data_IF_724798924804
#
_entry.id   IF_724798924804
#
_cell.length_a   1.000
_cell.length_b   1.000
_cell.length_c   1.000
_cell.angle_alpha   90.00
_cell.angle_beta   90.00
_cell.angle_gamma   90.00
#
_symmetry.space_group_name_H-M   'P 1'
#
loop_
_entity.id
_entity.type
_entity.pdbx_description
1 polymer ?
#
# COMPACT_ATOMS: atom_id res chain seq x y z
N UNK A 1 -55.98 12.92 -28.57
CA UNK A 1 -56.76 12.25 -27.30
C UNK A 1 -56.67 10.86 -27.46
N UNK A 2 -56.47 10.41 -26.19
CA UNK A 2 -56.50 10.62 -24.82
C UNK A 2 -54.57 10.13 -24.47
N UNK A 3 -53.97 10.83 -23.66
CA UNK A 3 -54.44 10.53 -22.05
C UNK A 3 -53.51 9.90 -21.49
N UNK A 4 -52.18 10.04 -21.25
CA UNK A 4 -51.63 10.80 -19.75
C UNK A 4 -51.58 9.27 -18.67
N UNK A 5 -50.56 9.72 -17.59
CA UNK A 5 -50.37 9.03 -16.39
C UNK A 5 -49.21 7.54 -16.54
N UNK A 6 -48.31 7.74 -15.70
CA UNK A 6 -47.83 8.47 -14.57
C UNK A 6 -46.23 7.79 -14.17
N UNK A 7 -46.23 8.89 -13.85
CA UNK A 7 -44.53 9.04 -12.63
C UNK A 7 -44.68 8.51 -11.64
N UNK A 8 -44.00 7.84 -11.52
CA UNK A 8 -43.21 6.88 -10.15
C UNK A 8 -41.74 7.40 -9.92
N UNK A 9 -41.89 8.10 -8.68
CA UNK A 9 -40.02 8.24 -8.67
C UNK A 9 -39.34 6.95 -7.60
N UNK A 10 -38.72 6.46 -8.07
CA UNK A 10 -37.72 5.44 -7.53
C UNK A 10 -37.22 5.96 -5.91
N UNK A 11 -37.41 5.67 -4.86
CA UNK A 11 -37.07 6.05 -3.56
C UNK A 11 -35.16 6.02 -3.42
N UNK A 12 -34.56 6.57 -3.16
CA UNK A 12 -33.01 6.78 -2.89
C UNK A 12 -32.82 6.20 -1.58
N UNK A 13 -32.24 4.94 -1.35
CA UNK A 13 -31.82 4.84 -0.57
C UNK A 13 -31.13 5.66 0.69
N UNK A 14 -31.00 6.44 1.75
CA UNK A 14 -30.17 7.26 1.98
C UNK A 14 -29.08 6.17 3.09
N UNK A 15 -27.54 6.30 2.93
CA UNK A 15 -26.82 6.17 3.24
C UNK A 15 -26.93 6.46 5.07
N UNK A 16 -26.71 6.14 6.20
CA UNK A 16 -26.82 6.56 7.78
C UNK A 16 -25.60 7.06 7.26
N UNK A 17 -24.93 8.49 7.77
CA UNK A 17 -23.67 8.85 8.59
C UNK A 17 -24.40 9.19 9.62
N UNK A 18 -23.39 8.58 10.55
CA UNK A 18 -23.60 8.76 11.82
C UNK A 18 -22.12 7.99 12.56
N UNK A 19 -21.09 9.45 12.61
CA UNK A 19 -20.11 8.97 13.39
C UNK A 19 -20.13 10.20 14.41
N UNK A 20 -20.32 9.31 15.99
CA UNK A 20 -20.54 10.29 17.56
C UNK A 20 -18.79 11.06 17.55
N UNK A 21 -19.12 12.18 17.30
CA UNK A 21 -18.48 12.84 17.88
C UNK A 21 -18.91 13.64 19.47
N UNK A 22 -18.55 13.54 20.44
CA UNK A 22 -18.76 14.20 21.61
C UNK A 22 -17.95 13.25 22.53
N UNK A 23 -17.01 13.87 23.18
CA UNK A 23 -16.70 13.91 24.22
C UNK A 23 -15.47 14.40 25.01
N UNK A 24 -15.32 15.77 24.61
CA UNK A 24 -14.17 16.66 25.63
C UNK A 24 -14.30 17.89 25.97
N UNK A 25 -15.16 18.45 27.34
CA UNK A 25 -15.18 19.20 27.41
C UNK A 25 -15.94 19.12 28.93
N UNK A 26 -15.71 18.78 29.72
CA UNK A 26 -16.00 19.20 31.36
C UNK A 26 -15.09 18.52 32.52
N UNK A 27 -14.23 19.43 33.08
CA UNK A 27 -13.56 19.58 34.25
C UNK A 27 -12.34 21.09 34.28
N UNK A 28 -13.67 21.99 34.67
CA UNK A 28 -13.31 23.17 35.23
C UNK A 28 -14.15 23.44 35.98
N UNK A 29 -14.20 23.23 37.30
CA UNK A 29 -14.87 24.10 38.63
C UNK A 29 -15.35 23.20 39.41
N UNK A 30 -14.75 22.91 40.42
CA UNK A 30 -15.46 23.42 42.02
C UNK A 30 -14.01 23.35 42.83
N UNK A 31 -13.23 24.25 43.02
CA UNK A 31 -13.06 24.78 44.03
C UNK A 31 -13.78 25.67 45.01
N UNK A 32 -14.21 25.47 46.16
CA UNK A 32 -14.30 26.38 47.31
C UNK A 32 -14.87 26.24 48.05
N UNK A 33 -14.23 25.56 49.15
CA UNK A 33 -14.41 26.19 50.41
C UNK A 33 -15.84 25.22 51.21
N UNK A 34 -15.55 24.58 52.26
CA UNK A 34 -16.22 24.46 53.71
C UNK A 34 -15.68 23.19 54.76
N UNK A 35 -15.46 23.67 55.42
CA UNK A 35 -14.51 22.65 56.72
C UNK A 35 -15.57 21.94 57.48
N UNK A 36 -15.67 20.92 57.93
CA UNK A 36 -16.28 19.99 59.23
C UNK A 36 -17.35 19.37 58.15
N UNK A 37 -17.04 17.98 58.04
CA UNK A 37 -17.81 16.94 59.01
C UNK A 37 -16.84 15.70 59.14
N UNK A 38 -16.53 15.71 60.32
CA UNK A 38 -15.62 13.98 60.68
C UNK A 38 -16.38 13.31 61.13
N UNK A 39 -16.53 11.93 61.01
CA UNK A 39 -17.52 11.10 61.73
C UNK A 39 -18.76 9.99 60.83
N UNK A 40 -17.94 8.86 60.82
CA UNK A 40 -19.06 7.74 59.98
C UNK A 40 -19.73 7.46 59.33
N UNK A 41 -19.39 6.69 58.33
CA UNK A 41 -19.41 5.72 58.31
C UNK A 41 -18.48 4.55 57.12
N UNK A 42 -17.88 3.99 57.75
CA UNK A 42 -17.24 2.73 57.27
C UNK A 42 -18.21 1.86 56.73
N UNK A 43 -18.78 1.45 55.89
CA UNK A 43 -18.64 0.42 55.02
C UNK A 43 -19.47 0.64 53.26
N UNK A 44 -17.96 -0.53 53.09
CA UNK A 44 -18.23 -1.21 51.64
C UNK A 44 -18.73 -0.61 50.34
N UNK A 45 -17.58 -0.17 50.00
CA UNK A 45 -17.56 0.32 48.69
C UNK A 45 -16.83 -0.72 47.91
N UNK A 46 -17.98 -1.87 47.62
CA UNK A 46 -17.82 -2.94 46.81
C UNK A 46 -17.28 -2.45 45.54
N UNK A 47 -15.98 -2.96 44.94
CA UNK A 47 -15.07 -2.41 44.01
C UNK A 47 -15.84 -3.37 42.91
N UNK A 48 -16.75 -2.70 42.21
CA UNK A 48 -17.39 -3.29 40.75
C UNK A 48 -16.31 -2.65 40.05
N UNK A 49 -15.11 -3.29 40.06
CA UNK A 49 -14.34 -3.28 38.75
C UNK A 49 -14.92 -3.31 38.08
N UNK A 50 -15.56 -3.36 36.64
CA UNK A 50 -16.17 -3.91 35.81
C UNK A 50 -14.91 -3.54 34.81
N UNK A 51 -14.87 -4.84 34.88
CA UNK A 51 -13.62 -5.07 33.87
C UNK A 51 -14.39 -4.47 32.00
N UNK A 52 -13.92 -3.73 31.91
CA UNK A 52 -14.09 -2.81 30.75
C UNK A 52 -13.57 -3.77 29.78
N UNK A 53 -13.79 -4.78 29.54
CA UNK A 53 -13.51 -5.64 28.91
C UNK A 53 -13.15 -4.62 27.36
N UNK A 54 -12.16 -4.17 26.97
CA UNK A 54 -11.69 -3.31 25.77
C UNK A 54 -11.36 -4.70 24.54
N UNK A 55 -12.69 -4.61 24.17
CA UNK A 55 -12.75 -5.42 22.61
C UNK A 55 -12.00 -4.86 21.64
N UNK A 56 -10.63 -5.07 22.05
CA UNK A 56 -9.63 -5.07 21.03
C UNK A 56 -9.80 -5.51 19.83
N UNK A 57 -10.21 -4.76 18.68
CA UNK A 57 -10.79 -4.76 17.68
C UNK A 57 -9.66 -5.69 16.83
N UNK A 58 -10.18 -7.09 16.21
CA UNK A 58 -9.54 -8.04 15.79
C UNK A 58 -8.21 -7.81 14.55
N UNK A 59 -7.28 -7.93 14.87
CA UNK A 59 -5.87 -7.53 13.85
C UNK A 59 -6.54 -8.04 12.56
N UNK A 60 -6.56 -7.01 11.32
CA UNK A 60 -7.09 -7.65 10.39
C UNK A 60 -5.68 -8.47 9.57
N UNK A 61 -6.93 -9.36 8.67
CA UNK A 61 -6.15 -10.49 8.01
C UNK A 61 -5.43 -9.62 7.05
N UNK A 62 -3.99 -10.57 6.32
CA UNK A 62 -3.29 -10.41 5.41
C UNK A 62 -4.21 -9.85 4.09
N UNK A 63 -4.83 -10.53 3.86
CA UNK A 63 -5.90 -11.13 2.99
C UNK A 63 -6.85 -9.05 2.59
N UNK A 64 -7.28 -8.72 3.78
CA UNK A 64 -7.96 -7.31 4.08
C UNK A 64 -6.51 -6.05 3.80
N UNK A 65 -5.98 -6.45 4.18
CA UNK A 65 -4.36 -5.51 4.34
C UNK A 65 -4.53 -5.07 2.67
N UNK A 66 -3.69 -6.96 1.77
CA UNK A 66 -3.50 -6.69 0.53
C UNK A 66 -4.93 -6.07 -0.26
N UNK A 67 -6.22 -6.21 -0.05
CA UNK A 67 -6.98 -5.78 -0.62
C UNK A 67 -7.39 -4.41 -0.64
N UNK A 68 -6.86 -3.71 0.73
CA UNK A 68 -6.75 -2.41 0.41
C UNK A 68 -5.54 -2.15 0.05
N UNK A 69 -4.51 -2.27 -0.16
CA UNK A 69 -3.65 -2.03 -0.88
C UNK A 69 -3.94 -1.81 -2.37
N UNK A 70 -4.40 -2.88 -2.91
CA UNK A 70 -4.94 -2.83 -4.29
C UNK A 70 -6.07 -2.19 -4.96
N UNK A 71 -6.75 -1.99 -3.41
CA UNK A 71 -7.84 -0.31 -3.68
C UNK A 71 -7.49 0.49 -4.00
N UNK A 72 -6.65 0.83 -3.16
CA UNK A 72 -5.51 2.35 -3.11
C UNK A 72 -4.85 2.50 -4.46
N UNK A 73 -4.53 1.00 -5.13
CA UNK A 73 -3.59 1.48 -6.29
C UNK A 73 -4.43 1.76 -7.63
N UNK A 74 -5.53 0.98 -7.07
CA UNK A 74 -6.38 0.88 -8.35
C UNK A 74 -7.27 2.54 -8.73
N UNK A 75 -7.43 3.34 -7.77
CA UNK A 75 -8.15 4.46 -7.77
C UNK A 75 -7.55 5.52 -8.26
N UNK A 76 -6.33 5.04 -8.38
CA UNK A 76 -4.79 6.65 -8.87
C UNK A 76 -5.60 7.14 -9.96
N UNK A 77 -5.79 8.17 -10.60
CA UNK A 77 -5.76 8.59 -11.91
C UNK A 77 -4.20 9.90 -11.91
N UNK A 78 -3.06 9.31 -12.73
CA UNK A 78 -2.04 9.92 -12.89
C UNK A 78 -1.51 10.34 -14.50
N UNK A 79 -0.63 11.25 -14.22
CA UNK A 79 0.09 11.22 -15.71
C UNK A 79 1.34 12.29 -15.50
N UNK A 80 1.90 11.69 -15.09
CA UNK A 80 3.47 12.45 -14.44
C UNK A 80 4.66 11.73 -15.10
N UNK A 81 6.07 12.47 -14.68
CA UNK A 81 7.12 11.92 -16.19
C UNK A 81 7.89 11.46 -14.69
N UNK A 82 8.59 10.38 -15.14
CA UNK A 82 9.40 9.88 -14.31
C UNK A 82 10.92 9.24 -14.71
N UNK A 83 11.93 9.37 -13.81
CA UNK A 83 12.98 8.49 -14.25
C UNK A 83 13.43 7.60 -13.44
N UNK A 84 14.04 6.31 -13.80
CA UNK A 84 15.08 5.14 -12.78
C UNK A 84 16.00 5.90 -13.34
N UNK A 85 16.87 5.60 -11.76
CA UNK A 85 18.69 6.54 -11.73
C UNK A 85 18.97 5.63 -10.98
N UNK A 86 20.23 4.97 -12.24
CA UNK A 86 21.60 3.91 -11.11
C UNK A 86 22.93 4.59 -12.02
N UNK A 87 23.64 4.90 -10.62
CA UNK A 87 24.81 5.45 -11.31
C UNK A 87 24.74 6.51 -12.11
N UNK A 88 25.28 6.77 -13.18
CA UNK A 88 25.20 7.72 -14.17
C UNK A 88 24.46 7.81 -15.17
N UNK A 89 23.40 6.37 -14.97
CA UNK A 89 22.45 5.85 -16.10
C UNK A 89 21.15 6.49 -15.49
N UNK A 90 20.77 7.01 -16.29
CA UNK A 90 19.37 7.99 -16.47
C UNK A 90 18.14 7.46 -17.32
N UNK A 91 16.99 6.60 -16.93
CA UNK A 91 15.86 6.05 -18.02
C UNK A 91 14.90 7.28 -17.47
N UNK A 92 14.53 7.96 -18.24
CA UNK A 92 13.62 8.65 -18.62
C UNK A 92 11.65 7.76 -18.69
N UNK A 93 10.80 8.30 -18.04
CA UNK A 93 9.63 7.66 -18.57
C UNK A 93 8.52 8.11 -18.06
N UNK A 94 7.52 8.03 -18.81
CA UNK A 94 6.17 8.78 -18.49
C UNK A 94 5.40 7.53 -17.74
N UNK A 95 4.58 7.85 -16.54
CA UNK A 95 3.90 7.14 -15.96
C UNK A 95 2.07 7.46 -15.88
N UNK A 96 1.56 7.42 -16.97
CA UNK A 96 0.24 7.04 -16.67
C UNK A 96 -0.77 6.02 -16.26
N UNK A 97 -1.32 6.83 -15.18
CA UNK A 97 -2.66 5.48 -14.69
C UNK A 97 -3.42 6.16 -14.63
N UNK A 98 -4.67 5.51 -15.58
CA UNK A 98 -6.48 5.39 -15.09
C UNK A 98 -6.78 4.05 -14.61
N UNK A 99 -7.40 4.44 -13.28
CA UNK A 99 -7.75 3.27 -12.41
C UNK A 99 -6.98 1.91 -12.55
N UNK A 100 -7.12 0.61 -12.75
CA UNK A 100 -6.54 -0.81 -12.71
C UNK A 100 -5.38 -0.61 -14.02
N UNK A 101 -5.20 0.33 -14.97
CA UNK A 101 -4.70 0.50 -15.60
C UNK A 101 -3.00 1.56 -15.49
N UNK A 102 -2.27 0.65 -15.67
CA UNK A 102 -0.56 1.40 -15.29
C UNK A 102 -0.16 1.34 -16.52
N UNK A 103 0.70 2.49 -17.19
CA UNK A 103 1.38 2.57 -18.57
C UNK A 103 2.82 3.22 -18.66
N UNK A 104 3.28 2.17 -18.43
CA UNK A 104 5.21 3.11 -18.21
C UNK A 104 5.33 3.20 -20.00
N UNK A 105 6.06 4.43 -20.21
CA UNK A 105 6.40 5.05 -21.42
C UNK A 105 8.21 5.10 -21.57
N UNK A 106 8.87 4.21 -22.14
CA UNK A 106 10.18 4.95 -22.00
C UNK A 106 10.22 5.40 -23.48
N UNK A 107 11.16 6.54 -23.63
CA UNK A 107 11.27 6.90 -24.98
C UNK A 107 11.89 6.75 -25.87
N UNK A 108 13.59 5.90 -25.27
CA UNK A 108 14.70 5.50 -25.87
C UNK A 108 14.96 4.65 -25.72
N UNK A 109 15.37 3.21 -26.56
CA UNK A 109 14.45 3.09 -27.47
C UNK A 109 12.73 3.00 -27.00
N UNK A 110 11.77 3.27 -28.03
CA UNK A 110 10.63 3.13 -27.64
C UNK A 110 9.51 2.22 -27.14
N UNK A 111 9.47 2.09 -26.20
CA UNK A 111 8.92 0.75 -24.96
C UNK A 111 7.48 1.19 -24.28
N UNK A 112 6.77 0.35 -24.71
CA UNK A 112 5.58 0.83 -23.77
C UNK A 112 4.76 -0.23 -22.97
N UNK A 113 4.84 -0.62 -21.79
CA UNK A 113 4.70 -1.38 -20.65
C UNK A 113 3.07 -0.98 -20.42
N UNK A 114 2.31 -2.02 -20.34
CA UNK A 114 0.93 -1.97 -19.76
C UNK A 114 0.89 -2.66 -18.57
N UNK A 115 0.66 -2.37 -17.20
CA UNK A 115 0.13 -3.24 -16.19
C UNK A 115 -1.59 -3.20 -15.94
N UNK A 116 -2.29 -4.29 -15.92
CA UNK A 116 -3.55 -4.43 -15.84
C UNK A 116 -3.59 -5.65 -14.32
N UNK A 117 -4.37 -4.42 -13.21
CA UNK A 117 -4.74 -4.75 -12.15
C UNK A 117 -5.84 -4.91 -12.16
N UNK A 118 -5.82 -6.72 -12.03
CA UNK A 118 -7.25 -7.39 -11.75
C UNK A 118 -7.56 -7.45 -10.47
N UNK A 119 -8.40 -8.05 -9.85
CA UNK A 119 -9.55 -8.64 -8.79
C UNK A 119 -8.35 -9.84 -8.07
N UNK A 120 -7.63 -10.48 -9.17
CA UNK A 120 -6.87 -12.28 -8.31
C UNK A 120 -5.41 -12.03 -9.27
N UNK A 121 -5.71 -11.15 -9.98
CA UNK A 121 -3.99 -11.06 -10.94
C UNK A 121 -3.74 -9.64 -11.21
N UNK A 122 -2.49 -9.52 -11.36
CA UNK A 122 -2.09 -8.24 -12.26
C UNK A 122 -1.25 -9.20 -13.52
N UNK A 123 -1.39 -8.24 -14.53
CA UNK A 123 -0.49 -8.72 -15.66
C UNK A 123 -0.32 -7.48 -16.61
N UNK A 124 1.35 -8.08 -16.72
CA UNK A 124 2.43 -7.32 -17.56
C UNK A 124 2.25 -7.30 -18.73
N UNK A 125 1.80 -6.49 -19.79
CA UNK A 125 1.66 -6.42 -21.42
C UNK A 125 2.81 -5.41 -21.75
N UNK A 126 3.50 -5.72 -23.05
CA UNK A 126 4.13 -5.10 -24.03
C UNK A 126 3.06 -4.53 -24.91
N UNK A 127 3.42 -3.45 -25.26
CA UNK A 127 2.47 -2.63 -26.35
C UNK A 127 2.77 -2.10 -27.44
N UNK A 128 2.69 -2.61 -28.81
CA UNK A 128 3.90 -2.38 -30.37
C UNK A 128 2.18 -1.97 -31.10
N UNK A 129 3.04 -1.38 -32.23
CA UNK A 129 2.01 -0.94 -33.20
C UNK A 129 0.88 -2.39 -33.98
N UNK A 130 1.84 -3.92 -33.98
CA UNK A 130 1.09 -5.15 -33.91
C UNK A 130 -0.38 -5.64 -33.04
N UNK A 131 -0.24 -4.77 -31.42
CA UNK A 131 -1.22 -4.76 -30.55
C UNK A 131 -0.49 -5.52 -29.33
N UNK A 132 -0.78 -5.77 -28.46
CA UNK A 132 -0.67 -5.81 -27.05
C UNK A 132 -0.20 -7.37 -26.71
N UNK A 133 0.93 -7.74 -26.16
CA UNK A 133 1.58 -8.95 -26.29
C UNK A 133 1.82 -9.28 -24.84
N UNK A 134 1.66 -10.28 -23.77
CA UNK A 134 1.62 -10.45 -22.62
C UNK A 134 2.74 -10.90 -22.69
N UNK A 135 3.59 -10.07 -20.89
CA UNK A 135 5.07 -10.17 -20.99
C UNK A 135 5.40 -11.72 -20.36
N UNK A 136 6.31 -12.38 -20.91
CA UNK A 136 6.50 -13.60 -20.48
C UNK A 136 7.32 -14.15 -19.55
N UNK A 137 7.56 -15.58 -18.87
CA UNK A 137 8.31 -15.22 -17.87
C UNK A 137 9.54 -14.87 -17.69
N UNK A 138 10.86 -15.67 -18.64
CA UNK A 138 11.96 -14.84 -18.88
C UNK A 138 11.61 -13.58 -19.34
N UNK A 139 10.80 -12.80 -20.21
CA UNK A 139 11.08 -11.50 -20.24
C UNK A 139 10.88 -10.51 -18.33
N UNK A 140 10.09 -11.35 -18.02
CA UNK A 140 9.78 -11.04 -16.32
C UNK A 140 11.07 -10.35 -15.31
N UNK A 141 11.93 -11.58 -15.77
CA UNK A 141 13.27 -11.38 -14.84
C UNK A 141 14.79 -11.01 -15.81
N UNK A 142 14.03 -10.30 -16.84
CA UNK A 142 15.29 -9.52 -17.60
C UNK A 142 15.19 -7.88 -16.71
N UNK A 143 16.53 -7.25 -17.01
CA UNK A 143 16.18 -5.74 -16.28
C UNK A 143 15.91 -4.84 -17.18
N UNK A 144 15.37 -3.87 -16.73
CA UNK A 144 15.09 -2.55 -17.69
C UNK A 144 16.13 -1.78 -17.98
N UNK A 145 16.78 -1.79 -19.13
CA UNK A 145 17.82 -0.99 -19.57
C UNK A 145 19.42 -1.64 -18.63
N UNK A 146 19.13 -2.35 -18.47
CA UNK A 146 20.87 -2.64 -17.50
C UNK A 146 20.75 -2.60 -16.07
N UNK A 147 19.51 -1.20 -15.84
CA UNK A 147 19.18 -1.34 -14.33
C UNK A 147 19.06 -2.51 -13.51
N UNK A 148 18.92 -2.57 -12.11
CA UNK A 148 18.43 -3.54 -10.99
C UNK A 148 17.17 -3.83 -11.43
N UNK A 149 16.55 -3.37 -11.68
CA UNK A 149 15.15 -3.02 -11.61
C UNK A 149 14.64 -4.03 -12.88
N UNK A 150 13.83 -5.28 -12.60
CA UNK A 150 13.31 -6.42 -13.90
C UNK A 150 11.65 -5.55 -13.95
N UNK A 151 11.22 -6.15 -14.87
CA UNK A 151 9.93 -6.02 -15.48
C UNK A 151 8.92 -6.38 -14.14
N UNK A 152 9.35 -7.73 -14.28
CA UNK A 152 8.57 -8.24 -12.81
C UNK A 152 8.56 -7.64 -11.91
N UNK A 153 9.33 -6.88 -11.13
CA UNK A 153 9.41 -5.67 -10.30
C UNK A 153 7.94 -5.04 -10.94
N UNK A 154 7.98 -4.35 -11.43
CA UNK A 154 6.96 -3.67 -12.00
C UNK A 154 5.31 -3.90 -11.89
N UNK A 155 5.55 -5.50 -12.17
CA UNK A 155 4.12 -6.56 -12.12
C UNK A 155 3.73 -6.41 -10.92
N UNK A 156 4.01 -6.17 -9.90
CA UNK A 156 3.74 -6.24 -8.57
C UNK A 156 2.73 -7.74 -7.89
N UNK A 157 3.36 -8.65 -8.57
CA UNK A 157 2.43 -9.72 -8.73
C UNK A 157 2.76 -10.38 -7.17
N UNK A 158 3.57 -10.07 -6.44
CA UNK A 158 3.39 -10.74 -4.99
C UNK A 158 1.81 -10.24 -4.23
N UNK A 159 1.65 -9.02 -4.80
CA UNK A 159 0.41 -8.46 -4.01
C UNK A 159 -0.61 -9.23 -4.36
N UNK A 160 -0.92 -10.30 -5.42
CA UNK A 160 -1.68 -11.63 -5.61
C UNK A 160 -1.41 -12.66 -4.82
N UNK A 161 -0.49 -12.84 -4.14
CA UNK A 161 -0.13 -14.53 -3.92
C UNK A 161 -1.10 -14.70 -2.96
N UNK A 162 -1.24 -15.93 -3.00
CA UNK A 162 -2.53 -16.35 -2.17
C UNK A 162 -2.06 -16.76 -0.42
N UNK A 163 -1.36 -16.81 -0.39
CA UNK A 163 -0.49 -17.02 0.76
C UNK A 163 0.42 -16.28 1.79
N UNK A 164 -0.86 -15.40 2.34
CA UNK A 164 -0.23 -14.14 3.30
C UNK A 164 -0.20 -14.22 4.41
N UNK A 165 0.80 -13.64 5.78
CA UNK A 165 -0.07 -13.79 6.94
C UNK A 165 0.75 -12.22 7.87
N UNK A 166 -0.21 -11.40 8.57
CA UNK A 166 -0.11 -10.64 9.09
C UNK A 166 1.16 -11.29 10.71
N UNK A 167 2.48 -10.96 10.63
CA UNK A 167 3.56 -10.65 11.48
C UNK A 167 3.28 -9.65 12.54
N UNK A 168 2.91 -8.71 12.71
CA UNK A 168 2.72 -7.46 13.37
C UNK A 168 2.70 -6.05 12.88
N UNK A 169 3.15 -4.90 13.61
CA UNK A 169 3.25 -3.76 13.90
C UNK A 169 4.55 -3.42 13.45
N UNK A 170 5.21 -2.43 12.62
CA UNK A 170 6.58 -1.89 12.47
C UNK A 170 6.51 -0.57 12.20
N UNK A 171 7.61 0.22 12.51
CA UNK A 171 7.65 1.84 12.20
C UNK A 171 8.73 1.44 10.79
N UNK A 172 7.89 1.88 9.74
CA UNK A 172 9.01 2.67 8.40
C UNK A 172 9.53 3.84 8.47
N UNK A 173 10.31 4.24 9.05
CA UNK A 173 10.57 5.61 9.40
C UNK A 173 9.98 6.43 10.15
N UNK A 174 8.78 7.02 9.84
CA UNK A 174 7.88 7.96 10.99
C UNK A 174 6.13 7.36 10.86
N UNK A 175 6.14 6.14 9.83
CA UNK A 175 4.67 5.58 9.86
C UNK A 175 4.63 3.75 10.59
N UNK A 176 3.91 4.34 11.34
CA UNK A 176 3.33 2.89 12.15
C UNK A 176 2.81 1.94 10.34
N UNK A 177 2.99 0.72 10.58
CA UNK A 177 2.77 -0.34 9.05
C UNK A 177 2.60 -1.52 9.59
N UNK A 178 1.42 -2.23 8.75
CA UNK A 178 1.55 -3.56 9.01
C UNK A 178 2.85 -4.16 8.19
N UNK A 179 3.53 -5.53 9.16
CA UNK A 179 4.46 -6.21 8.42
C UNK A 179 3.84 -7.35 8.08
N UNK A 180 3.81 -7.84 6.59
CA UNK A 180 3.32 -9.32 5.96
C UNK A 180 4.38 -9.94 5.79
N UNK A 181 4.02 -11.44 5.97
CA UNK A 181 5.13 -12.13 5.09
C UNK A 181 3.83 -12.64 4.21
N UNK A 182 4.49 -12.78 2.55
CA UNK A 182 3.93 -13.20 1.63
C UNK A 182 4.83 -14.84 0.83
N UNK A 183 3.99 -15.74 0.54
CA UNK A 183 5.02 -16.60 0.00
C UNK A 183 4.00 -17.33 -1.68
N UNK A 184 5.44 -17.41 -2.66
CA UNK A 184 5.43 -17.64 -3.81
C UNK A 184 4.31 -18.71 -3.78
N UNK A 185 3.87 -18.74 -5.08
CA UNK A 185 2.88 -19.86 -5.10
C UNK A 185 3.80 -20.91 -5.98
N UNK A 186 5.13 -20.51 -6.75
CA UNK A 186 5.34 -21.71 -7.43
C UNK A 186 6.85 -20.78 -7.61
N UNK A 187 7.79 -21.84 -8.21
CA UNK A 187 9.17 -21.30 -8.21
C UNK A 187 9.35 -20.67 -9.41
N UNK A 188 8.50 -20.34 -10.21
CA UNK A 188 8.61 -19.40 -11.35
C UNK A 188 9.22 -17.51 -11.19
N UNK A 189 8.82 -17.27 -9.85
CA UNK A 189 9.47 -16.05 -8.76
C UNK A 189 10.79 -16.41 -8.64
N UNK A 190 11.34 -14.83 -8.40
CA UNK A 190 12.67 -14.44 -8.40
C UNK A 190 12.89 -14.76 -6.63
N UNK A 191 11.51 -14.44 -6.11
CA UNK A 191 10.84 -14.30 -4.33
C UNK A 191 10.35 -15.32 -4.14
N UNK A 192 10.96 -16.49 -2.82
CA UNK A 192 10.04 -17.79 -2.78
C UNK A 192 9.28 -16.57 -1.49
N UNK A 193 9.80 -15.67 -0.99
CA UNK A 193 9.16 -14.75 -0.06
C UNK A 193 9.02 -13.57 -0.28
N UNK A 194 7.94 -12.78 0.56
CA UNK A 194 8.35 -11.15 -0.15
C UNK A 194 7.59 -10.39 1.80
N UNK A 195 8.35 -9.42 2.19
CA UNK A 195 8.52 -8.90 3.00
C UNK A 195 7.55 -7.34 3.10
N UNK A 196 6.43 -7.30 3.58
CA UNK A 196 5.56 -6.11 3.06
C UNK A 196 5.32 -5.04 4.27
N UNK A 197 5.51 -4.03 3.52
CA UNK A 197 5.49 -2.93 5.19
C UNK A 197 4.12 -1.75 4.57
N UNK A 198 2.68 -1.62 4.52
CA UNK A 198 1.35 -1.43 4.27
C UNK A 198 1.53 -0.19 5.53
N UNK A 199 1.54 0.61 5.20
CA UNK A 199 0.77 2.11 6.02
C UNK A 199 -0.30 1.62 6.95
N UNK A 200 -0.58 1.80 8.00
CA UNK A 200 -2.30 1.74 8.90
C UNK A 200 -3.15 2.41 8.76
N UNK A 201 -2.67 3.58 8.19
CA UNK A 201 -3.20 5.08 7.94
C UNK A 201 -4.07 5.19 6.45
N UNK A 202 -3.07 4.98 5.74
CA UNK A 202 -3.36 4.77 4.20
C UNK A 202 -3.01 3.63 3.16
N UNK A 203 -2.84 2.47 3.70
CA UNK A 203 -2.67 1.04 3.08
C UNK A 203 -1.65 1.01 2.23
N UNK A 204 -0.64 2.63 2.22
CA UNK A 204 0.32 2.83 1.13
C UNK A 204 2.00 1.78 1.30
N UNK A 205 1.43 0.98 0.25
CA UNK A 205 3.23 0.58 0.34
C UNK A 205 4.38 1.45 1.04
N UNK A 206 5.10 1.32 1.77
CA UNK A 206 5.70 1.77 2.49
C UNK A 206 7.25 1.67 2.33
N UNK A 207 7.81 0.02 2.40
CA UNK A 207 8.58 -1.32 2.43
C UNK A 207 8.32 -2.47 1.56
N UNK A 208 8.83 -3.19 0.54
CA UNK A 208 8.97 -4.54 0.18
C UNK A 208 10.51 -5.24 0.51
N UNK A 209 10.72 -6.58 0.50
CA UNK A 209 11.94 -6.74 0.66
C UNK A 209 11.52 -8.49 0.38
N UNK A 210 12.65 -8.76 -0.69
CA UNK A 210 12.49 -9.96 -1.48
C UNK A 210 13.40 -11.08 -1.29
N UNK A 211 12.93 -12.06 -0.44
CA UNK A 211 14.16 -13.36 -0.63
C UNK A 211 13.97 -14.21 -1.52
N UNK A 212 15.10 -14.74 -1.46
CA UNK A 212 15.07 -15.55 -2.65
C UNK A 212 15.32 -17.30 -2.48
N UNK A 213 14.74 -18.33 -2.69
CA UNK A 213 14.53 -19.63 -2.65
C UNK A 213 15.53 -20.04 -1.17
N UNK A 214 16.37 -19.39 -1.03
CA UNK A 214 17.62 -19.73 0.11
C UNK A 214 17.17 -19.28 1.51
N UNK A 215 16.20 -18.40 1.36
CA UNK A 215 15.99 -17.25 2.35
C UNK A 215 16.96 -16.23 2.59
N UNK A 216 17.05 -15.83 1.68
CA UNK A 216 18.50 -14.23 1.51
C UNK A 216 17.52 -13.63 0.50
N UNK A 217 17.87 -11.96 1.57
CA UNK A 217 17.70 -11.07 1.01
C UNK A 217 18.21 -11.13 -0.14
N UNK A 218 17.29 -10.35 -1.43
CA UNK A 218 18.23 -10.38 -2.43
C UNK A 218 17.78 -8.78 -3.29
N UNK A 219 16.56 -8.44 -2.73
CA UNK A 219 16.25 -6.87 -2.86
C UNK A 219 14.91 -6.33 -1.93
N UNK A 220 15.63 -5.22 -1.88
CA UNK A 220 14.54 -3.97 -1.07
C UNK A 220 13.74 -2.89 -1.72
N UNK A 221 13.33 -2.63 -2.25
CA UNK A 221 11.95 -1.11 -2.39
C UNK A 221 11.46 -0.38 -1.07
N UNK A 222 12.00 1.27 -0.89
CA UNK A 222 11.97 1.38 0.06
C UNK A 222 11.41 3.55 -0.42
N UNK A 223 10.04 3.51 -0.21
CA UNK A 223 9.92 5.19 -0.33
C UNK A 223 10.55 5.85 0.69
N UNK A 224 11.28 6.50 0.04
CA UNK A 224 12.33 7.71 0.46
C UNK A 224 11.28 9.19 0.67
N UNK A 225 10.83 9.27 -0.08
CA UNK A 225 9.53 10.39 -0.07
C UNK A 225 8.52 10.40 -0.65
N UNK A 226 7.43 11.36 -0.16
CA UNK A 226 6.13 11.49 -1.24
C UNK A 226 6.17 12.91 -1.68
N UNK A 227 5.15 13.36 -2.53
CA UNK A 227 4.60 14.69 -2.32
C UNK A 227 3.40 14.92 -2.93
N UNK A 228 2.65 16.03 -2.57
CA UNK A 228 1.71 16.33 -2.92
C UNK A 228 1.27 17.31 -4.09
N UNK A 229 0.47 16.48 -5.13
CA UNK A 229 0.28 16.80 -6.11
C UNK A 229 -1.30 17.32 -6.38
N UNK A 230 -2.09 18.02 -6.16
CA UNK A 230 -3.46 18.60 -6.50
C UNK A 230 -4.04 17.84 -5.25
N UNK A 231 -3.77 18.38 -4.08
CA UNK A 231 -4.21 17.82 -2.71
C UNK A 231 -4.12 16.34 -2.32
N UNK A 232 -3.80 16.06 -3.38
CA UNK A 232 -3.14 14.02 -3.20
C UNK A 232 -1.79 13.57 -3.01
N UNK A 233 -1.49 12.40 -2.25
CA UNK A 233 -0.22 12.33 -1.71
C UNK A 233 0.10 11.19 -2.75
N UNK A 234 1.72 11.42 -3.63
CA UNK A 234 1.95 10.91 -4.56
C UNK A 234 3.05 10.37 -4.17
N UNK A 235 4.35 8.70 -4.72
CA UNK A 235 5.36 8.66 -4.94
C UNK A 235 5.91 9.82 -5.58
N UNK A 236 7.30 10.51 -4.44
CA UNK A 236 8.23 11.39 -5.33
C UNK A 236 9.67 10.60 -5.19
N UNK A 237 10.03 9.83 -4.71
CA UNK A 237 11.19 8.64 -4.87
C UNK A 237 10.91 7.32 -4.18
N UNK A 238 11.59 6.51 -5.02
CA UNK A 238 11.24 5.02 -4.16
C UNK A 238 13.10 5.03 -4.49
N UNK A 239 13.81 4.32 -3.52
CA UNK A 239 14.96 3.64 -3.32
C UNK A 239 14.79 1.93 -3.31
N UNK A 240 15.84 1.59 -4.50
CA UNK A 240 15.35 0.32 -4.84
C UNK A 240 17.08 -0.36 -4.52
N UNK A 241 17.24 -1.42 -3.58
CA UNK A 241 18.73 -1.98 -3.21
C UNK A 241 19.13 -2.87 -3.71
N UNK A 242 20.07 -3.90 -4.39
CA UNK A 242 19.92 -4.89 -4.73
C UNK A 242 21.20 -5.62 -3.74
N UNK A 243 21.12 -6.68 -3.11
CA UNK A 243 21.94 -6.95 -1.59
C UNK A 243 22.45 -8.56 -2.33
N UNK A 244 24.01 -8.79 -1.93
CA UNK A 244 24.83 -9.94 -2.47
C UNK A 244 23.96 -10.57 -1.09
N UNK A 245 23.59 -12.18 -1.54
CA UNK A 245 23.00 -13.09 -1.14
C UNK A 245 23.86 -13.58 -0.16
N UNK A 246 22.77 -13.75 1.11
CA UNK A 246 23.59 -14.03 2.62
C UNK A 246 24.13 -12.85 3.12
N UNK A 247 24.60 -12.27 2.54
CA UNK A 247 24.92 -10.54 3.43
C UNK A 247 24.22 -9.52 3.89
N UNK A 248 24.38 -8.59 4.32
CA UNK A 248 23.57 -6.72 4.54
C UNK A 248 24.58 -6.30 3.54
N UNK A 249 24.93 -6.30 2.31
CA UNK A 249 25.89 -5.68 1.67
C UNK A 249 24.77 -5.55 0.89
N UNK A 250 24.70 -4.19 0.29
CA UNK A 250 23.91 -3.69 -0.98
C UNK A 250 25.21 -3.68 -1.93
N UNK A 251 24.87 -4.42 -3.11
CA UNK A 251 25.71 -4.46 -4.50
C UNK A 251 25.41 -3.55 -5.33
N UNK A 252 24.31 -3.22 -5.10
CA UNK A 252 23.74 -1.75 -5.93
C UNK A 252 22.29 -1.47 -6.25
N UNK A 253 22.44 0.14 -6.03
CA UNK A 253 21.35 1.00 -5.88
C UNK A 253 20.71 1.70 -7.00
N UNK A 254 19.85 1.66 -7.11
CA UNK A 254 18.90 2.73 -7.73
C UNK A 254 17.38 3.05 -7.15
N UNK A 255 17.10 4.27 -8.02
CA UNK A 255 16.28 5.45 -7.54
C UNK A 255 15.18 5.22 -8.77
N UNK A 256 13.69 5.11 -8.39
CA UNK A 256 12.58 5.67 -9.00
C UNK A 256 12.20 7.02 -8.63
N UNK A 257 12.46 7.84 -9.44
CA UNK A 257 12.24 9.09 -9.45
C UNK A 257 10.41 9.82 -9.63
N UNK A 258 9.82 10.18 -9.15
CA UNK A 258 8.63 11.01 -9.89
C UNK A 258 8.57 12.48 -10.14
N UNK A 259 8.66 12.96 -11.54
CA UNK A 259 8.94 14.46 -11.55
C UNK A 259 7.46 15.17 -11.65
N UNK A 260 7.44 16.40 -12.09
CA UNK A 260 6.40 17.29 -11.99
C UNK A 260 6.66 17.11 -13.22
#
# INVERSE_FOLDING_TARGET
>A
MPSCRTCHPEQGRRIPRNFPVALATAFLDFARNDRNWVRYCTFVIFMAFGVLSVLAEPAPSAKDILDSVRMLESRQQIDLQGQLRQEDTVIPFRLMQNGPLIRYTFPDPDETLELRLGENSSRLELVSDAGTEKVGTSKLQETIRGTIVTYGDLAFKFLYWPTGRVLGEENVRTRKCWKLQLRAPSRDSPYSNVLLWADKGSAALKRMEGYDWDAKLIKRFEVVSAQKIEGRWFLKQMRIEQFQPGTNHVDARAYLEIKR
#
